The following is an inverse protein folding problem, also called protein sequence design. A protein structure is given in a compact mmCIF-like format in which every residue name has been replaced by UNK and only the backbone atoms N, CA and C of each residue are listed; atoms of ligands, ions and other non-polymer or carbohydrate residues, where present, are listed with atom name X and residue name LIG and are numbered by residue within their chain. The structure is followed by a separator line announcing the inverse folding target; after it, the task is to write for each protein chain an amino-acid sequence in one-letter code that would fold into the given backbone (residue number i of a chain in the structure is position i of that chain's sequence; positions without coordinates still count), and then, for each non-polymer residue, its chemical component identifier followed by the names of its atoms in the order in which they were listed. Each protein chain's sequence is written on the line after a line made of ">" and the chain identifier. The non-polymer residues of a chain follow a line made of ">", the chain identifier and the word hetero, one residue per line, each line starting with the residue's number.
data_IF_724772460102
#
_entry.id   IF_724772460102
#
_cell.length_a   1.000
_cell.length_b   1.000
_cell.length_c   1.000
_cell.angle_alpha   90.00
_cell.angle_beta   90.00
_cell.angle_gamma   90.00
#
_symmetry.space_group_name_H-M   'P 1'
#
loop_
_entity.id
_entity.type
_entity.pdbx_description
1 polymer ?
#
# COMPACT_ATOMS: atom_id res chain seq x y z
N UNK A 1 12.13 -13.12 3.79
CA UNK A 1 11.19 -13.37 5.21
C UNK A 1 9.35 -13.87 4.82
N UNK A 2 8.89 -14.49 5.88
CA UNK A 2 7.63 -14.22 5.61
C UNK A 2 7.16 -14.18 7.00
N UNK A 3 6.03 -14.08 7.74
CA UNK A 3 5.90 -13.47 8.70
C UNK A 3 6.61 -12.50 9.29
N UNK A 4 6.28 -11.84 10.68
CA UNK A 4 6.80 -10.98 11.87
C UNK A 4 8.14 -11.05 12.53
N UNK A 5 7.91 -12.66 12.52
CA UNK A 5 9.50 -13.22 13.11
C UNK A 5 10.17 -14.07 12.34
N UNK A 6 11.20 -14.59 12.16
CA UNK A 6 12.32 -13.09 13.23
C UNK A 6 13.18 -12.74 11.95
N UNK A 7 11.96 -11.45 11.05
CA UNK A 7 12.03 -10.67 10.37
C UNK A 7 12.55 -8.82 11.61
N UNK A 8 11.63 -8.86 12.28
CA UNK A 8 11.64 -7.83 12.81
C UNK A 8 12.85 -7.47 14.13
N UNK A 9 13.19 -8.46 15.02
CA UNK A 9 14.30 -9.25 15.13
C UNK A 9 15.62 -8.74 14.04
N UNK A 10 15.83 -9.00 13.46
CA UNK A 10 17.06 -9.12 12.92
C UNK A 10 17.14 -7.77 12.12
N UNK A 11 16.05 -7.40 11.92
CA UNK A 11 16.08 -5.28 11.46
C UNK A 11 16.27 -4.71 12.74
N UNK A 12 15.94 -4.51 13.92
CA UNK A 12 16.58 -4.03 15.07
C UNK A 12 17.87 -4.15 15.60
N UNK A 13 18.19 -5.63 15.06
CA UNK A 13 19.94 -5.60 15.35
C UNK A 13 20.63 -5.48 14.52
N UNK A 14 20.16 -5.37 13.24
CA UNK A 14 21.14 -4.25 12.42
C UNK A 14 20.87 -2.55 12.74
N UNK A 15 19.96 -2.30 12.43
CA UNK A 15 19.51 -0.79 13.19
C UNK A 15 20.18 -0.22 14.34
N UNK A 16 20.14 -1.44 15.59
CA UNK A 16 20.86 -0.86 16.81
C UNK A 16 22.91 -0.95 16.22
N UNK A 17 23.19 -2.01 15.13
CA UNK A 17 24.53 -1.85 15.08
C UNK A 17 24.68 -0.63 13.91
N UNK A 18 24.18 0.27 13.65
CA UNK A 18 24.41 1.43 12.58
C UNK A 18 24.43 0.98 11.14
N UNK A 19 23.59 -0.22 10.93
CA UNK A 19 23.54 -0.70 9.64
C UNK A 19 22.29 -0.39 8.86
N UNK A 20 22.13 0.52 7.97
CA UNK A 20 21.05 0.51 6.96
C UNK A 20 20.31 -0.43 6.67
N UNK A 21 18.97 -0.26 6.30
CA UNK A 21 17.88 -1.86 6.12
C UNK A 21 17.23 -1.13 4.65
N UNK A 22 16.62 -2.37 4.02
CA UNK A 22 15.31 -2.51 3.57
C UNK A 22 15.06 -3.58 3.36
N UNK A 23 13.27 -3.47 3.64
CA UNK A 23 12.40 -4.27 3.77
C UNK A 23 11.03 -4.84 2.37
N UNK A 24 11.11 -6.02 2.37
CA UNK A 24 9.83 -6.06 1.72
C UNK A 24 8.37 -6.80 2.45
N UNK A 25 8.84 -6.47 3.37
CA UNK A 25 7.75 -7.39 4.53
C UNK A 25 6.45 -6.82 5.05
N UNK A 26 5.95 -6.42 4.42
CA UNK A 26 4.28 -5.38 4.40
C UNK A 26 3.93 -6.18 6.09
N UNK A 27 3.48 -7.40 6.14
CA UNK A 27 2.91 -7.49 7.70
C UNK A 27 4.14 -7.14 8.94
N UNK A 28 4.57 -7.29 8.96
CA UNK A 28 6.25 -6.84 10.03
C UNK A 28 6.09 -5.50 9.89
N UNK A 29 6.23 -5.10 8.71
CA UNK A 29 6.23 -3.36 9.02
C UNK A 29 5.12 -2.68 9.12
N UNK A 30 3.41 -3.71 8.88
CA UNK A 30 2.15 -2.69 9.35
C UNK A 30 2.31 -2.74 11.06
N UNK A 31 2.55 -3.84 11.57
CA UNK A 31 2.69 -4.26 13.17
C UNK A 31 3.64 -3.22 13.66
N UNK A 32 4.78 -3.25 13.18
CA UNK A 32 6.08 -2.45 13.91
C UNK A 32 6.65 -1.40 13.32
N UNK A 33 6.32 -1.25 11.82
CA UNK A 33 7.25 -0.43 11.45
C UNK A 33 7.47 1.18 12.38
N UNK A 34 6.27 1.51 12.90
CA UNK A 34 6.88 2.88 14.00
C UNK A 34 7.62 2.69 14.84
N UNK A 35 7.63 1.70 15.44
CA UNK A 35 9.10 1.04 16.05
C UNK A 35 10.17 1.04 15.33
N UNK A 36 9.98 0.06 14.36
CA UNK A 36 11.38 0.25 13.27
C UNK A 36 12.02 1.65 13.05
N UNK A 37 11.14 2.60 12.42
CA UNK A 37 11.44 4.17 12.17
C UNK A 37 11.77 4.66 13.40
N UNK A 38 11.34 4.70 14.62
CA UNK A 38 11.81 5.58 15.76
C UNK A 38 13.61 4.71 16.05
N UNK A 39 13.61 3.65 15.88
CA UNK A 39 14.70 2.79 16.13
C UNK A 39 16.17 3.67 14.87
N UNK A 40 15.52 3.72 14.04
CA UNK A 40 16.47 3.49 12.71
C UNK A 40 17.09 5.48 13.07
N UNK A 41 15.89 6.36 13.42
CA UNK A 41 16.32 7.72 13.68
C UNK A 41 17.05 7.84 15.18
N UNK A 42 17.29 6.98 15.96
CA UNK A 42 17.98 7.06 17.27
C UNK A 42 19.29 6.49 17.17
N UNK A 43 19.35 5.64 15.91
CA UNK A 43 20.79 4.98 15.31
C UNK A 43 21.47 5.78 14.42
N UNK A 44 20.89 6.79 13.76
CA UNK A 44 21.21 7.59 12.81
C UNK A 44 21.71 6.72 11.33
N UNK A 45 20.64 5.27 11.01
CA UNK A 45 20.24 4.47 10.02
C UNK A 45 19.30 5.33 9.55
N UNK A 46 19.05 4.38 8.50
CA UNK A 46 17.76 4.57 7.11
C UNK A 46 17.17 3.43 7.13
N UNK A 47 15.66 2.98 7.03
CA UNK A 47 15.32 2.06 6.35
C UNK A 47 14.32 2.36 5.24
N UNK A 48 14.68 1.43 4.25
CA UNK A 48 14.17 1.74 3.05
C UNK A 48 12.80 0.86 3.27
N UNK A 49 11.63 0.95 2.94
CA UNK A 49 10.26 -0.02 2.68
C UNK A 49 9.20 0.17 1.60
N UNK A 50 9.90 0.75 0.51
CA UNK A 50 8.78 1.03 -0.77
C UNK A 50 8.36 -0.18 -1.40
N UNK A 51 9.06 -1.34 -1.05
CA UNK A 51 8.70 -2.62 -1.40
C UNK A 51 7.14 -3.07 -0.81
N UNK A 52 7.11 -2.70 0.38
CA UNK A 52 5.73 -2.95 1.53
C UNK A 52 4.47 -2.49 0.75
N UNK A 53 4.56 -1.68 0.03
CA UNK A 53 3.42 -0.83 -0.53
C UNK A 53 2.60 -0.78 -1.93
N UNK A 54 2.02 -1.07 -2.73
CA UNK A 54 1.91 -0.82 -4.09
C UNK A 54 2.85 -1.25 -4.90
N UNK A 55 3.80 -2.01 -4.81
CA UNK A 55 5.11 -2.68 -5.44
C UNK A 55 5.77 -1.59 -6.36
N UNK A 56 5.40 -1.57 -7.50
CA UNK A 56 6.24 -0.55 -7.96
C UNK A 56 5.82 0.76 -8.70
N UNK A 57 4.73 1.12 -7.43
CA UNK A 57 4.30 2.28 -7.43
C UNK A 57 4.84 3.07 -6.26
N UNK A 58 5.61 4.38 -6.97
CA UNK A 58 6.30 4.65 -5.66
C UNK A 58 5.51 5.75 -4.80
N UNK A 59 4.71 5.10 -4.12
CA UNK A 59 4.01 5.81 -2.82
C UNK A 59 4.48 6.43 -1.70
N UNK A 60 5.31 5.81 -1.19
CA UNK A 60 5.86 6.16 0.24
C UNK A 60 6.72 7.18 -0.13
N UNK A 61 7.67 7.23 -1.22
CA UNK A 61 8.72 8.39 -1.64
C UNK A 61 7.67 9.59 -1.61
N UNK A 62 6.18 9.58 -2.66
CA UNK A 62 5.71 10.45 -2.83
C UNK A 62 4.75 10.82 -1.69
N UNK A 63 4.56 10.51 -0.93
CA UNK A 63 3.49 10.99 0.72
C UNK A 63 5.34 11.61 1.18
N UNK A 64 6.31 11.17 1.27
CA UNK A 64 7.34 11.66 2.35
C UNK A 64 7.55 12.96 1.41
N UNK A 65 7.89 13.02 0.67
CA UNK A 65 7.79 14.54 -0.48
C UNK A 65 6.86 15.51 -0.30
N UNK A 66 5.77 14.58 -0.30
CA UNK A 66 4.16 16.17 -0.10
C UNK A 66 4.01 16.68 1.27
N UNK A 67 4.64 15.67 1.99
CA UNK A 67 4.65 16.21 3.84
C UNK A 67 5.33 17.02 3.61
N UNK A 68 6.47 17.57 2.72
CA UNK A 68 7.43 18.45 2.79
C UNK A 68 6.79 19.89 3.25
N UNK A 69 5.44 19.67 2.30
CA UNK A 69 5.14 21.46 2.18
C UNK A 69 3.36 21.42 2.21
N UNK A 70 2.97 19.78 2.21
CA UNK A 70 1.40 19.51 1.90
C UNK A 70 0.84 19.03 3.36
N UNK A 71 0.01 19.09 3.53
CA UNK A 71 -0.77 18.59 4.38
C UNK A 71 -1.81 17.48 3.81
N UNK A 72 -1.48 16.04 4.03
CA UNK A 72 -2.71 15.08 3.37
C UNK A 72 -4.03 14.88 4.13
N UNK A 73 -4.59 15.15 3.60
CA UNK A 73 -6.15 14.89 3.79
C UNK A 73 -6.99 13.46 3.81
N UNK A 74 -6.67 13.15 2.56
CA UNK A 74 -7.15 11.68 2.44
C UNK A 74 -6.02 11.01 1.45
N UNK A 75 -6.38 9.13 1.60
CA UNK A 75 -5.67 8.64 1.02
C UNK A 75 -6.84 7.09 0.58
N UNK A 76 -6.51 7.13 -0.93
CA UNK A 76 -7.66 5.88 -1.49
C UNK A 76 -6.95 4.95 -1.97
N UNK A 77 -6.77 3.91 -2.06
CA UNK A 77 -6.41 2.78 -2.99
C UNK A 77 -6.87 1.91 -3.00
N UNK A 78 -6.84 0.98 -4.51
CA UNK A 78 -6.79 -0.61 -4.51
C UNK A 78 -5.44 -1.03 -4.65
N UNK A 79 -5.05 -1.64 -3.44
CA UNK A 79 -3.87 -1.51 -2.78
C UNK A 79 -3.95 -3.26 -2.85
N UNK A 80 -4.75 -4.02 -3.53
CA UNK A 80 -4.46 -5.33 -3.54
C UNK A 80 -5.01 -5.66 -5.12
N UNK A 81 -3.92 -6.81 -5.66
CA UNK A 81 -3.96 -6.75 -7.43
C UNK A 81 -5.26 -7.68 -7.58
N UNK A 82 -5.19 -8.68 -6.47
CA UNK A 82 -5.71 -10.27 -6.83
C UNK A 82 -6.87 -10.16 -6.52
N UNK A 83 -7.51 -9.03 -5.62
CA UNK A 83 -9.18 -8.82 -5.69
C UNK A 83 -9.90 -7.89 -6.66
N UNK A 84 -8.59 -6.67 -7.10
CA UNK A 84 -9.14 -5.86 -8.10
C UNK A 84 -8.97 -7.01 -9.75
N UNK A 85 -8.51 -7.92 -9.98
CA UNK A 85 -8.55 -8.82 -11.13
C UNK A 85 -10.02 -8.96 -11.02
N UNK A 86 -10.56 -10.55 -9.93
CA UNK A 86 -11.53 -10.56 -9.56
C UNK A 86 -12.99 -9.81 -10.15
N UNK A 87 -12.74 -9.01 -9.32
CA UNK A 87 -14.05 -7.87 -9.33
C UNK A 87 -14.35 -7.15 -10.97
N UNK A 88 -12.79 -7.27 -11.77
CA UNK A 88 -13.02 -7.35 -13.16
C UNK A 88 -13.22 -7.93 -14.39
N UNK A 89 -12.85 -9.49 -13.60
CA UNK A 89 -13.38 -10.87 -14.41
C UNK A 89 -14.91 -10.79 -14.46
N UNK A 90 -15.26 -10.35 -13.21
CA UNK A 90 -16.43 -10.75 -13.44
C UNK A 90 -17.45 -9.39 -13.55
N UNK A 91 -16.87 -8.39 -13.93
CA UNK A 91 -17.60 -7.57 -14.88
C UNK A 91 -17.36 -7.64 -16.08
N UNK A 92 -16.16 -7.98 -16.62
CA UNK A 92 -16.05 -8.05 -17.78
C UNK A 92 -16.37 -9.38 -18.81
N UNK A 93 -15.88 -10.64 -18.06
CA UNK A 93 -16.58 -11.73 -18.66
C UNK A 93 -17.63 -12.55 -18.02
N UNK A 94 -18.53 -11.67 -16.93
CA UNK A 94 -19.48 -12.20 -16.43
C UNK A 94 -19.60 -13.11 -15.74
N UNK A 95 -18.33 -13.58 -15.10
CA UNK A 95 -17.77 -15.13 -14.54
C UNK A 95 -18.82 -14.82 -13.07
N UNK A 96 -18.50 -15.60 -12.54
CA UNK A 96 -19.29 -15.97 -10.82
C UNK A 96 -18.05 -15.52 -10.03
N UNK A 97 -18.49 -15.38 -9.23
CA UNK A 97 -17.12 -15.04 -8.00
C UNK A 97 -16.09 -16.13 -8.36
N UNK A 98 -16.53 -17.77 -7.90
CA UNK A 98 -15.50 -19.12 -7.84
C UNK A 98 -14.52 -18.73 -9.26
N UNK A 99 -15.42 -18.83 -10.20
CA UNK A 99 -14.80 -18.88 -11.80
C UNK A 99 -13.79 -17.71 -11.82
N UNK A 100 -13.91 -16.43 -11.35
CA UNK A 100 -13.25 -15.46 -11.52
C UNK A 100 -11.77 -15.54 -10.58
N UNK A 101 -11.81 -16.26 -9.58
CA UNK A 101 -10.59 -16.37 -8.25
C UNK A 101 -10.06 -17.74 -8.77
N UNK A 102 -10.79 -18.89 -9.26
CA UNK A 102 -9.79 -19.82 -10.13
C UNK A 102 -9.17 -19.49 -11.28
N UNK A 103 -9.54 -18.65 -12.25
CA UNK A 103 -8.88 -17.61 -13.05
C UNK A 103 -7.91 -16.97 -12.63
N UNK A 104 -7.97 -16.37 -11.09
CA UNK A 104 -6.97 -15.31 -10.82
C UNK A 104 -5.39 -16.89 -10.46
N UNK A 105 -6.18 -17.53 -9.90
CA UNK A 105 -5.49 -18.91 -9.50
C UNK A 105 -4.61 -19.59 -10.23
N UNK A 106 -5.18 -19.42 -11.76
CA UNK A 106 -4.62 -20.54 -12.64
C UNK A 106 -3.39 -19.69 -13.15
N UNK A 107 -3.65 -18.02 -13.34
CA UNK A 107 -2.73 -16.97 -13.76
C UNK A 107 -1.28 -16.55 -13.22
N UNK A 108 -1.74 -17.04 -12.08
CA UNK A 108 -0.70 -17.04 -11.05
C UNK A 108 -0.73 -15.76 -10.06
N UNK A 109 -2.07 -15.30 -10.37
CA UNK A 109 -2.00 -13.75 -8.95
C UNK A 109 -2.77 -14.18 -7.90
N UNK A 110 -3.31 -15.43 -7.93
CA UNK A 110 -3.77 -15.72 -6.40
C UNK A 110 -2.52 -16.88 -6.27
N UNK A 111 -2.67 -17.23 -4.61
CA UNK A 111 -2.12 -18.52 -4.15
C UNK A 111 -3.23 -19.12 -4.07
N UNK A 112 -2.84 -20.44 -3.51
CA UNK A 112 -4.31 -21.71 -3.23
C UNK A 112 -4.68 -21.32 -2.38
N UNK A 113 -4.18 -20.48 -1.31
CA UNK A 113 -5.34 -20.40 -0.30
C UNK A 113 -5.32 -18.44 -0.61
N UNK A 114 -6.43 -18.07 -0.84
CA UNK A 114 -6.14 -16.24 -1.03
C UNK A 114 -6.69 -15.79 -0.03
N UNK A 115 -7.30 -16.14 1.09
CA UNK A 115 -7.91 -15.35 2.31
C UNK A 115 -7.48 -14.30 2.77
N UNK A 116 -6.17 -13.54 2.73
CA UNK A 116 -5.82 -11.94 2.83
C UNK A 116 -5.96 -11.37 1.69
N UNK A 117 -5.81 -12.02 0.46
CA UNK A 117 -6.11 -10.96 -0.52
C UNK A 117 -8.01 -11.01 -0.60
N UNK A 118 -8.70 -11.97 -0.85
CA UNK A 118 -9.94 -11.60 -0.62
C UNK A 118 -10.86 -11.22 0.21
N UNK A 119 -10.28 -11.13 1.72
CA UNK A 119 -10.87 -10.82 2.73
C UNK A 119 -10.55 -9.30 2.73
N UNK A 120 -9.50 -8.76 2.56
CA UNK A 120 -9.27 -6.90 2.42
C UNK A 120 -7.80 -6.70 3.42
N UNK A 121 -7.76 -8.17 4.03
CA UNK A 121 -5.88 -8.05 4.94
C UNK A 121 -5.26 -7.29 4.49
N UNK A 122 -4.59 -7.92 3.23
CA UNK A 122 -3.53 -7.53 2.86
C UNK A 122 -3.52 -5.86 2.47
N UNK A 123 -4.90 -5.70 2.04
CA UNK A 123 -4.65 -4.15 1.50
C UNK A 123 -5.04 -3.30 2.83
N UNK A 124 -5.42 -4.08 3.68
CA UNK A 124 -5.39 -3.20 5.63
C UNK A 124 -3.97 -3.06 6.24
N UNK A 125 -2.98 -3.77 5.78
CA UNK A 125 -1.91 -3.98 6.40
C UNK A 125 -1.02 -2.75 5.33
N UNK A 126 -1.20 -2.63 4.00
CA UNK A 126 -0.81 -1.19 2.91
C UNK A 126 -1.06 -0.14 3.75
N UNK A 127 -2.46 -0.03 4.07
CA UNK A 127 -3.00 0.99 4.30
C UNK A 127 -2.45 1.68 5.76
N UNK A 128 -2.13 0.87 6.51
CA UNK A 128 -1.79 0.96 8.09
C UNK A 128 -0.38 1.33 7.96
N UNK A 129 0.43 0.76 6.94
CA UNK A 129 1.94 1.47 6.54
C UNK A 129 1.99 2.75 6.06
N UNK A 130 0.60 3.01 5.02
CA UNK A 130 0.52 4.64 4.33
C UNK A 130 0.43 5.60 5.43
N UNK A 131 -0.86 5.21 6.40
CA UNK A 131 -0.96 6.09 7.38
C UNK A 131 0.15 6.48 8.44
N UNK A 132 1.11 5.53 8.71
CA UNK A 132 1.89 5.45 9.75
C UNK A 132 3.18 6.99 9.22
N UNK A 133 3.32 7.13 7.97
CA UNK A 133 3.57 8.38 7.05
C UNK A 133 3.16 9.84 7.57
N UNK A 134 1.93 9.96 7.52
CA UNK A 134 1.55 10.91 8.03
C UNK A 134 0.84 11.53 9.25
N UNK A 135 0.86 10.10 9.91
CA UNK A 135 0.00 10.26 11.19
C UNK A 135 1.30 9.82 12.15
N UNK A 136 1.86 10.43 13.54
CA UNK A 136 3.09 10.49 14.20
C UNK A 136 2.36 9.90 15.46
N UNK A 137 1.40 8.69 15.64
CA UNK A 137 1.05 7.96 16.61
C UNK A 137 0.12 7.01 15.83
N UNK A 138 0.29 5.79 16.49
CA UNK A 138 -0.72 4.35 15.65
C UNK A 138 -2.20 4.77 16.32
N UNK A 139 -3.42 4.82 15.16
CA UNK A 139 -4.82 4.33 15.26
C UNK A 139 -4.94 3.03 16.28
N UNK A 140 -6.41 3.13 16.37
CA UNK A 140 -6.95 1.96 16.89
C UNK A 140 -7.24 1.43 15.98
N UNK A 141 -6.03 0.68 15.41
CA UNK A 141 -6.49 -0.67 14.15
C UNK A 141 -7.53 -1.52 14.16
N UNK A 142 -8.51 -1.74 15.67
CA UNK A 142 -9.22 -2.69 15.77
C UNK A 142 -10.67 -1.85 15.48
N UNK A 143 -10.82 -0.95 15.48
CA UNK A 143 -12.16 0.12 15.02
C UNK A 143 -12.04 -0.03 13.30
N UNK A 144 -11.09 -0.23 12.24
CA UNK A 144 -11.45 -0.30 10.97
C UNK A 144 -12.50 -1.09 10.54
N UNK A 145 -12.96 -1.16 9.65
CA UNK A 145 -14.04 -1.69 8.81
C UNK A 145 -13.12 -2.68 7.78
N UNK A 146 -13.10 -3.82 7.90
CA UNK A 146 -12.45 -4.53 6.92
C UNK A 146 -13.37 -5.24 6.13
N UNK A 147 -14.06 -4.90 4.86
CA UNK A 147 -14.79 -6.14 4.57
C UNK A 147 -14.51 -6.82 3.22
N UNK A 148 -14.48 -8.12 2.78
CA UNK A 148 -13.58 -8.75 1.86
C UNK A 148 -14.58 -8.65 0.26
N UNK A 149 -14.56 -9.30 -0.60
CA UNK A 149 -15.14 -8.92 -1.97
C UNK A 149 -15.93 -10.22 -2.23
N UNK A 150 -15.74 -11.51 -1.06
CA UNK A 150 -16.81 -12.93 -1.36
C UNK A 150 -18.13 -12.82 -1.27
N UNK A 151 -18.53 -11.59 -0.81
CA UNK A 151 -20.16 -11.52 -0.67
C UNK A 151 -20.55 -10.65 -2.27
N UNK A 152 -19.62 -9.98 -3.11
CA UNK A 152 -20.13 -9.87 -4.05
C UNK A 152 -20.50 -10.15 -5.47
N UNK A 153 -21.19 -10.55 -5.39
CA UNK A 153 -22.95 -11.18 -6.51
C UNK A 153 -22.75 -10.41 -7.78
N UNK A 154 -22.87 -11.64 -8.80
CA UNK A 154 -23.09 -11.39 -10.23
C UNK A 154 -23.87 -10.17 -10.24
N UNK A 155 -25.00 -10.37 -9.88
CA UNK A 155 -26.27 -9.34 -10.05
C UNK A 155 -25.94 -8.19 -9.64
N UNK A 156 -25.48 -7.92 -8.61
CA UNK A 156 -25.20 -6.21 -8.20
C UNK A 156 -23.85 -5.79 -8.71
N UNK A 157 -22.98 -6.46 -9.60
CA UNK A 157 -21.89 -6.15 -10.61
C UNK A 157 -22.83 -5.77 -11.51
N UNK A 158 -23.80 -6.47 -12.36
CA UNK A 158 -24.53 -5.84 -13.28
C UNK A 158 -25.83 -4.89 -13.17
N UNK A 159 -25.82 -4.90 -12.08
CA UNK A 159 -26.83 -3.17 -11.57
C UNK A 159 -25.94 -2.06 -11.59
N UNK A 160 -24.87 -2.42 -10.86
CA UNK A 160 -23.80 -1.20 -11.17
C UNK A 160 -23.81 -0.71 -12.52
N UNK A 161 -22.92 -1.65 -13.03
CA UNK A 161 -22.97 -1.58 -14.69
C UNK A 161 -23.95 -0.36 -15.35
N UNK A 162 -25.32 -0.94 -15.07
CA UNK A 162 -26.38 -0.40 -15.67
C UNK A 162 -26.30 1.20 -15.39
N UNK A 163 -25.80 1.25 -14.72
CA UNK A 163 -25.49 2.49 -13.97
C UNK A 163 -24.46 3.15 -14.10
N UNK A 164 -23.64 2.92 -15.12
CA UNK A 164 -22.26 3.36 -15.57
C UNK A 164 -21.10 3.42 -13.83
N UNK A 165 -21.33 2.40 -13.48
CA UNK A 165 -20.66 2.44 -12.42
C UNK A 165 -20.11 0.89 -11.92
N UNK A 166 -19.21 0.77 -10.80
CA UNK A 166 -18.11 -0.54 -11.04
C UNK A 166 -18.13 -0.61 -9.31
N UNK A 167 -18.08 -1.57 -9.08
CA UNK A 167 -17.17 -2.28 -7.50
C UNK A 167 -15.54 -2.04 -7.51
N UNK A 168 -15.40 -1.27 -6.60
CA UNK A 168 -13.56 -1.74 -6.14
C UNK A 168 -13.88 -1.80 -5.06
N UNK A 169 -12.58 -2.64 -4.60
CA UNK A 169 -11.83 -2.57 -3.42
C UNK A 169 -11.24 -1.99 -3.01
N UNK A 170 -11.53 -0.77 -2.30
CA UNK A 170 -10.93 0.36 -1.94
C UNK A 170 -10.56 0.02 0.00
N UNK A 171 -8.81 0.20 -0.25
CA UNK A 171 -8.70 1.19 1.44
C UNK A 171 -8.71 2.46 1.13
N UNK A 172 -9.48 2.86 2.09
CA UNK A 172 -9.66 4.07 2.45
C UNK A 172 -9.19 4.78 3.73
N UNK A 173 -8.17 5.72 4.23
CA UNK A 173 -8.19 6.65 5.29
C UNK A 173 -8.16 8.14 5.22
N UNK A 174 -9.07 8.86 5.78
CA UNK A 174 -9.43 9.87 6.00
C UNK A 174 -8.59 10.82 6.97
N UNK A 175 -7.79 11.72 7.26
CA UNK A 175 -7.68 12.76 8.37
C UNK A 175 -7.61 13.83 8.34
N UNK A 176 -8.69 13.82 9.57
CA UNK A 176 -9.27 15.05 10.09
C UNK A 176 -8.42 15.70 11.25
N UNK A 177 -8.59 16.95 11.77
CA UNK A 177 -7.67 17.73 12.44
C UNK A 177 -8.04 16.72 14.45
N UNK A 178 -9.33 16.18 14.36
CA UNK A 178 -9.22 15.28 15.79
C UNK A 178 -10.10 14.14 15.36
N UNK A 179 -9.71 13.68 14.25
CA UNK A 179 -10.14 11.94 13.99
C UNK A 179 -9.51 11.47 13.16
N UNK A 180 -9.27 9.99 13.01
CA UNK A 180 -9.40 9.21 11.83
C UNK A 180 -10.29 8.17 11.81
N UNK A 181 -10.60 8.27 10.15
CA UNK A 181 -11.39 7.16 9.59
C UNK A 181 -10.64 6.37 8.44
N UNK A 182 -11.10 5.39 8.71
CA UNK A 182 -10.32 4.03 7.73
C UNK A 182 -11.08 2.95 7.36
N UNK A 183 -11.30 2.44 6.16
CA UNK A 183 -11.95 1.29 5.91
C UNK A 183 -11.24 1.00 4.77
N UNK A 184 -11.58 -0.56 4.98
CA UNK A 184 -11.00 -1.39 3.70
C UNK A 184 -12.15 -2.30 3.10
N UNK A 185 -13.18 -1.96 2.35
CA UNK A 185 -14.02 -2.38 1.50
C UNK A 185 -14.57 -2.35 0.15
N UNK A 186 -15.36 -3.23 -0.33
CA UNK A 186 -16.06 -3.06 -1.92
C UNK A 186 -16.69 -1.88 -2.05
N UNK A 187 -16.67 -0.76 -2.65
CA UNK A 187 -17.51 0.56 -2.77
C UNK A 187 -17.83 0.31 -4.44
N UNK A 188 -19.08 0.97 -4.76
CA UNK A 188 -19.68 1.07 -5.97
C UNK A 188 -18.67 2.63 -6.06
N UNK A 189 -18.15 2.96 -7.15
CA UNK A 189 -17.67 4.31 -8.09
C UNK A 189 -17.79 4.44 -9.64
N UNK A 190 -18.33 5.66 -9.30
CA UNK A 190 -18.63 6.03 -11.20
C UNK A 190 -17.26 6.85 -11.51
N UNK A 191 -17.75 7.04 -12.84
CA UNK A 191 -16.84 7.83 -13.52
C UNK A 191 -15.84 8.68 -13.33
N UNK A 192 -16.37 9.71 -12.50
CA UNK A 192 -14.90 10.91 -11.67
C UNK A 192 -14.71 10.37 -10.78
N UNK A 193 -14.76 8.95 -10.43
CA UNK A 193 -13.71 8.74 -9.19
C UNK A 193 -12.17 8.74 -9.82
N UNK A 194 -11.24 8.68 -8.61
CA UNK A 194 -9.87 8.25 -9.48
C UNK A 194 -9.69 7.42 -9.92
N UNK A 195 -10.05 6.07 -9.34
CA UNK A 195 -9.84 5.02 -9.32
C UNK A 195 -10.90 3.91 -10.19
N UNK A 196 -11.80 4.98 -10.54
CA UNK A 196 -12.59 4.12 -11.80
C UNK A 196 -12.13 3.38 -12.85
N UNK A 197 -11.32 3.14 -13.84
CA UNK A 197 -10.66 2.87 -14.69
C UNK A 197 -9.62 1.98 -13.98
N UNK A 198 -9.02 1.73 -12.92
CA UNK A 198 -8.33 1.24 -12.45
C UNK A 198 -8.78 -0.68 -13.16
N UNK A 199 -8.07 -1.31 -13.87
CA UNK A 199 -8.59 -2.38 -13.76
C UNK A 199 -7.62 -3.53 -13.89
N UNK A 200 -7.63 -5.09 -14.06
CA UNK A 200 -6.74 -6.18 -14.43
C UNK A 200 -6.35 -6.19 -12.01
N UNK A 201 -4.99 -6.39 -12.44
CA UNK A 201 -4.23 -6.54 -11.47
C UNK A 201 -3.45 -4.93 -10.83
N UNK A 202 -3.65 -4.29 -11.60
CA UNK A 202 -3.07 -2.95 -11.16
C UNK A 202 -3.52 -2.39 -10.01
N UNK A 203 -2.34 -1.82 -9.15
CA UNK A 203 -2.74 -0.68 -8.33
C UNK A 203 -2.73 0.20 -8.34
N UNK A 204 -3.30 0.91 -7.93
CA UNK A 204 -3.37 2.99 -7.95
C UNK A 204 -3.82 3.38 -6.03
N UNK A 205 -3.02 4.33 -6.17
CA UNK A 205 -3.27 4.90 -4.95
C UNK A 205 -3.64 6.73 -5.14
N UNK A 206 -4.93 7.39 -4.99
CA UNK A 206 -5.11 8.76 -5.03
C UNK A 206 -4.61 9.19 -3.65
N UNK A 207 -4.34 10.39 -3.40
CA UNK A 207 -3.93 11.10 -2.43
C UNK A 207 -4.57 12.66 -2.64
N UNK A 208 -5.20 12.99 -1.46
CA UNK A 208 -5.87 14.07 -1.39
C UNK A 208 -4.92 15.39 -0.27
N UNK A 209 -4.77 16.96 -1.07
CA UNK A 209 -3.17 16.96 -0.95
C UNK A 209 -3.89 18.78 -0.69
N UNK A 210 -3.55 19.62 0.73
CA UNK A 210 -3.39 21.09 0.85
C UNK A 210 -3.37 21.85 -0.15
N UNK A 211 -2.28 22.01 -0.90
CA UNK A 211 -1.69 23.08 -2.07
C UNK A 211 -1.98 22.34 -3.31
N UNK A 212 -0.93 20.86 -3.54
CA UNK A 212 -1.33 20.26 -4.65
C UNK A 212 -2.84 19.93 -5.08
N UNK A 213 -3.60 19.48 -4.17
CA UNK A 213 -4.75 19.03 -4.47
C UNK A 213 -4.65 17.41 -4.69
N UNK A 214 -5.30 16.88 -5.56
CA UNK A 214 -5.58 15.22 -5.99
C UNK A 214 -4.64 14.68 -7.02
N UNK A 215 -4.17 13.80 -6.10
CA UNK A 215 -2.47 13.05 -7.45
C UNK A 215 -3.26 11.22 -7.18
N UNK A 216 -3.36 11.22 -8.44
CA UNK A 216 -3.26 9.38 -8.64
C UNK A 216 -1.78 9.27 -9.08
N UNK A 217 -1.07 7.74 -8.57
CA UNK A 217 -0.52 7.12 -9.32
C UNK A 217 -1.10 5.67 -9.52
N UNK A 218 -0.52 5.15 -10.80
CA UNK A 218 -1.19 3.61 -10.86
C UNK A 218 0.13 3.14 -11.21
N UNK A 219 0.23 1.86 -11.18
CA UNK A 219 1.07 0.87 -11.75
C UNK A 219 1.34 -0.69 -11.15
N UNK A 220 2.25 -1.52 -11.57
CA UNK A 220 2.00 -2.77 -10.67
C UNK A 220 2.11 -2.94 -9.82
N UNK A 221 1.43 -3.44 -8.76
CA UNK A 221 1.16 -3.54 -7.42
C UNK A 221 1.81 -4.60 -6.73
N UNK A 222 2.32 -5.44 -7.37
CA UNK A 222 3.08 -6.75 -7.21
C UNK A 222 4.35 -7.83 -8.45
N UNK A 223 4.77 -8.24 -8.21
CA UNK A 223 5.66 -9.14 -9.04
C UNK A 223 7.43 -8.64 -8.91
N UNK A 224 7.83 -10.04 -9.20
CA UNK A 224 9.66 -9.83 -8.63
C UNK A 224 9.88 -8.48 -9.38
N UNK A 225 9.48 -7.84 -10.61
CA UNK A 225 10.29 -6.75 -10.99
C UNK A 225 9.85 -5.40 -10.18
N UNK A 226 8.73 -5.38 -10.09
CA UNK A 226 8.22 -4.52 -9.24
C UNK A 226 8.69 -4.43 -7.95
N UNK A 227 8.73 -5.72 -7.53
CA UNK A 227 9.40 -6.02 -5.81
C UNK A 227 10.44 -5.23 -5.45
N UNK A 228 11.51 -5.73 -6.37
CA UNK A 228 12.83 -5.54 -6.95
C UNK A 228 13.42 -4.34 -7.35
N UNK A 229 12.71 -3.46 -8.14
CA UNK A 229 12.78 -2.18 -8.18
C UNK A 229 13.01 -1.43 -7.15
N UNK A 230 11.66 -1.41 -6.69
CA UNK A 230 11.27 -0.55 -5.19
C UNK A 230 12.67 -0.84 -3.92
N UNK A 231 13.07 -1.62 -4.27
CA UNK A 231 14.15 -2.26 -3.22
C UNK A 231 15.50 -1.54 -3.83
N UNK A 232 15.99 -2.11 -4.71
CA UNK A 232 16.85 -1.46 -4.87
C UNK A 232 17.22 0.24 -5.49
N UNK A 233 15.61 0.99 -5.56
CA UNK A 233 15.33 2.32 -5.53
C UNK A 233 15.74 3.22 -4.17
N UNK A 234 15.29 2.16 -3.43
CA UNK A 234 15.79 2.61 -1.68
C UNK A 234 17.10 2.07 -1.30
N UNK A 235 17.85 1.44 -1.49
CA UNK A 235 19.20 1.31 -1.59
C UNK A 235 19.87 2.00 -2.15
N UNK A 236 19.50 2.64 -3.29
CA UNK A 236 20.37 3.89 -4.03
C UNK A 236 20.29 5.31 -3.07
N UNK A 237 18.60 5.47 -2.91
CA UNK A 237 18.46 6.64 -2.52
C UNK A 237 19.28 6.20 -0.73
N UNK A 238 19.04 5.33 -0.29
CA UNK A 238 20.00 5.21 1.30
C UNK A 238 21.80 5.90 0.97
N UNK A 239 22.28 5.29 -0.05
CA UNK A 239 23.95 5.34 -0.72
C UNK A 239 24.05 6.95 -0.82
N UNK A 240 22.84 7.22 -1.40
CA UNK A 240 23.03 8.84 -2.39
C UNK A 240 23.03 9.87 -0.97
N UNK A 241 22.68 9.51 -0.06
CA UNK A 241 22.18 10.44 1.09
C UNK A 241 23.61 10.11 2.04
N UNK A 242 23.93 8.96 2.26
CA UNK A 242 25.21 8.52 3.76
C UNK A 242 26.70 9.64 2.51
N UNK A 243 26.50 9.51 0.98
CA UNK A 243 27.66 10.04 0.24
C UNK A 243 27.38 11.60 0.67
N UNK A 244 26.42 12.39 0.34
CA UNK A 244 26.25 13.36 0.74
C UNK A 244 26.43 14.34 2.16
N UNK A 245 26.17 13.17 2.89
CA UNK A 245 26.81 13.37 4.19
C UNK A 245 28.00 13.75 4.31
N UNK A 246 28.69 12.48 4.03
CA UNK A 246 30.16 12.93 4.22
C UNK A 246 30.87 14.07 3.72
N UNK A 247 30.37 14.38 1.87
CA UNK A 247 31.05 15.26 1.20
C UNK A 247 30.46 16.64 2.01
N UNK A 248 29.71 17.02 2.63
CA UNK A 248 29.49 18.12 3.74
C UNK A 248 30.59 18.21 4.84
N UNK A 249 30.12 17.05 5.38
CA UNK A 249 31.50 16.94 6.44
C UNK A 249 32.64 17.40 6.32
N UNK A 250 33.52 17.01 5.04
CA UNK A 250 34.93 16.83 4.57
C UNK A 250 35.02 18.49 3.65
N UNK A 251 33.70 19.47 3.59
CA UNK A 251 33.60 21.01 3.24
C UNK A 251 33.46 21.87 4.88
N UNK A 252 33.18 21.23 5.48
CA UNK A 252 32.98 22.11 6.60
C UNK A 252 34.38 22.47 8.24
N UNK A 253 35.49 21.44 7.40
CA UNK A 253 37.06 21.74 7.87
C UNK A 253 37.88 22.62 7.62
#
# INVERSE_FOLDING_TARGET
>A
MVGEEPSRSYLLQAIEKGIHVVTANKEMFANHGHELIQRAQQNETKIGFEATTAGGVPIIRTIKQLLQVNRITKIQGILNGTSNFILTEMRERKLSFDKALQLAQKKGYAEADPTNDISGIDAFYKLMILSQLVINQQPNWSEVIIDGIVSITQEQIKQAEKRGQRFKHIAEITFNDHSLVASVQPIIVDSNHPLYSIEGVENAVAIEASLVGKITLQGPGAGKLATASAMIEDFVDIIQHSATKKRLEYQSI
#
